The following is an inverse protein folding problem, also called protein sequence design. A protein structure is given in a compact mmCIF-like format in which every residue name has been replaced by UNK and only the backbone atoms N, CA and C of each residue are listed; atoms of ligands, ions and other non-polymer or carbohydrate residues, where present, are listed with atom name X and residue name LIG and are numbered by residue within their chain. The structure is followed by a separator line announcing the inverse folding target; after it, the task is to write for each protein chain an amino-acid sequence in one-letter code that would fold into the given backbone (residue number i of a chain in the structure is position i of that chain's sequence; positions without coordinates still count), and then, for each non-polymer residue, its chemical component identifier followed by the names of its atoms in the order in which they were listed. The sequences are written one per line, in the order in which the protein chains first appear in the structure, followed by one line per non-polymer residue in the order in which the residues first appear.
data_IF_845783124849
#
_entry.id   IF_845783124849
#
_cell.length_a   1.000
_cell.length_b   1.000
_cell.length_c   1.000
_cell.angle_alpha   90.00
_cell.angle_beta   90.00
_cell.angle_gamma   90.00
#
_symmetry.space_group_name_H-M   'P 1'
#
loop_
_entity.id
_entity.type
_entity.pdbx_description
1 polymer ?
#
# COMPACT_ATOMS: atom_id res chain seq x y z
N UNK A 1 -18.94 -21.53 -5.03
CA UNK A 1 -19.08 -21.41 -6.47
C UNK A 1 -20.24 -20.26 -6.57
N UNK A 2 -19.52 -19.13 -7.73
CA UNK A 2 -20.29 -18.17 -7.71
C UNK A 2 -20.93 -18.54 -9.64
N UNK A 3 -22.08 -18.11 -9.10
CA UNK A 3 -23.25 -18.11 -10.37
C UNK A 3 -23.12 -16.75 -11.58
N UNK A 4 -22.85 -17.30 -12.55
CA UNK A 4 -22.47 -16.04 -13.60
C UNK A 4 -23.45 -15.15 -13.75
N UNK A 5 -24.83 -15.40 -13.08
CA UNK A 5 -25.83 -14.74 -13.34
C UNK A 5 -26.50 -13.68 -12.28
N UNK A 6 -25.78 -13.22 -11.28
CA UNK A 6 -25.89 -12.90 -10.37
C UNK A 6 -25.00 -12.08 -9.25
N UNK A 7 -25.19 -10.94 -8.99
CA UNK A 7 -23.69 -10.59 -7.74
C UNK A 7 -23.85 -11.66 -6.47
N UNK A 8 -22.50 -11.43 -6.14
CA UNK A 8 -22.16 -12.10 -5.11
C UNK A 8 -23.32 -11.70 -4.08
N UNK A 9 -23.31 -12.44 -2.57
CA UNK A 9 -23.72 -11.65 -1.48
C UNK A 9 -22.95 -10.94 -0.51
N UNK A 10 -23.09 -9.90 -0.32
CA UNK A 10 -21.76 -9.14 0.42
C UNK A 10 -22.19 -8.78 1.76
N UNK A 11 -21.53 -8.56 2.96
CA UNK A 11 -22.09 -8.64 3.94
C UNK A 11 -21.47 -7.50 4.59
N UNK A 12 -22.12 -6.21 5.26
CA UNK A 12 -20.99 -5.40 6.29
C UNK A 12 -20.70 -5.52 7.38
N UNK A 13 -19.30 -5.57 7.34
CA UNK A 13 -18.79 -5.98 9.21
C UNK A 13 -18.09 -4.64 9.62
N UNK A 14 -18.00 -4.63 10.52
CA UNK A 14 -17.07 -3.47 11.74
C UNK A 14 -15.75 -4.27 12.23
N UNK A 15 -14.87 -3.28 11.96
CA UNK A 15 -13.35 -4.00 12.22
C UNK A 15 -13.04 -3.16 13.56
N UNK A 16 -12.58 -3.81 14.27
CA UNK A 16 -11.50 -3.37 16.11
C UNK A 16 -10.12 -3.42 16.13
N UNK A 17 -9.07 -2.82 15.13
CA UNK A 17 -8.00 -2.83 15.70
C UNK A 17 -7.46 -2.37 16.96
N UNK A 18 -6.24 -2.65 17.09
CA UNK A 18 -5.04 -2.04 18.20
C UNK A 18 -4.18 -1.72 17.35
N UNK A 19 -3.45 0.03 17.65
CA UNK A 19 -2.77 0.55 16.64
C UNK A 19 -1.81 -0.38 16.05
N UNK A 20 -1.28 -1.01 16.96
CA UNK A 20 0.02 -1.75 16.64
C UNK A 20 -0.08 -2.92 16.17
N UNK A 21 -1.34 -3.45 15.90
CA UNK A 21 -1.29 -4.47 15.21
C UNK A 21 -1.88 -4.35 13.70
N UNK A 22 -2.84 -3.37 14.03
CA UNK A 22 -3.43 -2.36 12.47
C UNK A 22 -2.52 -2.63 10.80
N UNK A 23 -1.45 -1.96 11.42
CA UNK A 23 -0.40 -2.14 10.25
C UNK A 23 -0.61 -3.84 9.16
N UNK A 24 -0.26 -4.64 10.11
CA UNK A 24 -0.19 -6.01 10.14
C UNK A 24 -1.39 -6.73 9.45
N UNK A 25 -2.77 -6.73 9.97
CA UNK A 25 -3.80 -7.05 9.92
C UNK A 25 -4.26 -6.11 8.37
N UNK A 26 -4.52 -5.00 8.33
CA UNK A 26 -4.35 -4.48 7.02
C UNK A 26 -3.80 -4.91 5.43
N UNK A 27 -2.18 -5.40 5.77
CA UNK A 27 -1.70 -5.48 4.96
C UNK A 27 -2.35 -7.02 4.14
N UNK A 28 -2.92 -8.08 5.33
CA UNK A 28 -2.63 -9.39 5.07
C UNK A 28 -4.03 -9.30 4.46
N UNK A 29 -4.88 -8.11 4.87
CA UNK A 29 -6.44 -8.03 4.24
C UNK A 29 -6.54 -7.60 2.94
N UNK A 30 -4.88 -7.02 2.43
CA UNK A 30 -4.83 -5.98 1.05
C UNK A 30 -4.66 -7.31 0.19
N UNK A 31 -3.54 -8.64 0.71
CA UNK A 31 -3.32 -10.04 0.35
C UNK A 31 -4.18 -10.58 -0.34
N UNK A 32 -5.30 -10.41 0.50
CA UNK A 32 -6.17 -11.76 0.53
C UNK A 32 -7.43 -11.06 -0.75
N UNK A 33 -7.16 -9.57 -0.56
CA UNK A 33 -7.94 -8.99 -1.95
C UNK A 33 -9.71 -8.92 -2.19
N UNK A 34 -10.19 -9.58 -0.34
CA UNK A 34 -11.57 -9.70 -0.84
C UNK A 34 -12.27 -8.62 -0.31
N UNK A 35 -12.22 -7.79 0.66
CA UNK A 35 -11.91 -6.66 1.66
C UNK A 35 -12.30 -5.07 1.10
N UNK A 36 -13.87 -4.17 0.57
CA UNK A 36 -13.90 -2.78 0.07
C UNK A 36 -14.20 -2.28 1.84
N UNK A 37 -13.19 -1.22 1.70
CA UNK A 37 -13.14 -0.58 2.82
C UNK A 37 -14.05 0.99 2.52
N UNK A 38 -14.90 1.80 3.37
CA UNK A 38 -15.75 2.74 3.60
C UNK A 38 -15.13 3.60 4.48
N UNK A 39 -15.08 4.72 3.80
CA UNK A 39 -14.42 6.01 3.88
C UNK A 39 -15.63 6.92 5.35
N UNK A 40 -15.01 6.67 6.90
CA UNK A 40 -15.70 7.12 8.01
C UNK A 40 -15.52 8.57 8.20
N UNK A 41 -14.75 9.14 7.35
CA UNK A 41 -14.19 10.40 7.57
C UNK A 41 -14.20 11.10 6.58
N UNK A 42 -15.51 11.44 5.60
CA UNK A 42 -15.50 11.64 4.38
C UNK A 42 -15.09 13.51 4.62
N UNK A 43 -15.81 14.02 5.70
CA UNK A 43 -15.54 15.58 6.25
C UNK A 43 -14.38 15.79 6.39
N UNK A 44 -13.56 14.93 6.72
CA UNK A 44 -12.27 15.20 7.43
C UNK A 44 -11.00 15.34 5.91
N UNK A 45 -10.42 16.83 5.77
CA UNK A 45 -9.41 16.58 4.61
C UNK A 45 -7.81 15.71 4.71
N UNK A 46 -8.19 15.25 3.74
CA UNK A 46 -6.55 14.01 3.55
C UNK A 46 -5.54 15.08 4.14
N UNK A 47 -5.04 15.69 4.16
CA UNK A 47 -3.95 16.50 5.50
C UNK A 47 -4.34 16.28 6.79
N UNK A 48 -5.56 16.22 7.03
CA UNK A 48 -5.49 16.17 8.93
C UNK A 48 -6.20 14.72 9.21
N UNK A 49 -5.79 13.61 8.37
CA UNK A 49 -5.95 12.41 8.76
C UNK A 49 -5.04 12.04 9.47
N UNK A 50 -5.05 10.66 10.53
CA UNK A 50 -4.22 10.39 11.30
C UNK A 50 -2.77 10.25 10.86
N UNK A 51 -2.54 9.50 9.49
CA UNK A 51 -1.26 8.62 8.56
C UNK A 51 -0.83 9.49 7.59
N UNK A 52 -1.16 11.09 7.57
CA UNK A 52 -0.63 11.47 6.31
C UNK A 52 0.74 11.42 6.47
N UNK A 53 1.35 11.79 7.41
CA UNK A 53 2.91 11.85 7.16
C UNK A 53 3.64 10.83 6.84
N UNK A 54 3.23 9.47 7.18
CA UNK A 54 3.60 7.73 6.55
C UNK A 54 3.40 7.71 4.88
N UNK A 55 2.24 8.64 4.59
CA UNK A 55 1.76 8.29 3.44
C UNK A 55 2.84 9.56 2.25
N UNK A 56 3.38 10.57 2.93
CA UNK A 56 4.46 11.56 2.47
C UNK A 56 5.60 10.75 2.36
N UNK A 57 5.74 10.11 3.33
CA UNK A 57 7.53 9.15 3.43
C UNK A 57 7.57 8.28 2.30
N UNK A 58 6.41 7.97 1.26
CA UNK A 58 6.04 6.47 0.88
C UNK A 58 6.04 7.12 -0.36
N UNK A 59 5.42 8.97 -0.81
CA UNK A 59 5.12 9.58 -2.07
C UNK A 59 6.69 10.06 -2.08
N UNK A 60 7.74 10.41 -1.68
CA UNK A 60 8.67 10.96 -1.47
C UNK A 60 9.82 9.91 -2.26
N UNK A 61 9.80 8.61 -1.39
CA UNK A 61 10.65 7.74 -1.88
C UNK A 61 10.51 7.25 -3.51
N UNK A 62 8.61 7.43 -3.57
CA UNK A 62 8.43 7.08 -4.92
C UNK A 62 9.04 7.67 -5.88
N UNK A 63 9.21 9.19 -5.24
CA UNK A 63 9.69 10.05 -6.18
C UNK A 63 10.91 10.01 -6.83
N UNK A 64 12.18 9.61 -5.67
CA UNK A 64 13.23 8.70 -5.90
C UNK A 64 13.43 7.81 -6.65
N UNK A 65 12.51 6.63 -6.60
CA UNK A 65 12.36 5.93 -7.21
C UNK A 65 12.64 6.01 -8.88
N UNK A 66 11.61 6.87 -9.14
CA UNK A 66 11.03 7.43 -10.32
C UNK A 66 11.97 8.18 -11.26
N UNK A 67 12.81 8.77 -10.23
CA UNK A 67 14.48 9.42 -11.12
C UNK A 67 15.43 8.72 -11.58
N UNK A 68 15.72 7.45 -10.38
CA UNK A 68 16.40 6.18 -10.47
C UNK A 68 16.26 5.51 -11.68
N UNK A 69 14.86 5.25 -11.78
CA UNK A 69 15.02 4.33 -13.10
C UNK A 69 14.73 5.44 -14.46
N UNK A 70 14.51 6.56 -14.38
CA UNK A 70 14.79 7.76 -15.36
C UNK A 70 16.02 7.73 -15.70
N UNK A 71 17.18 7.52 -14.75
CA UNK A 71 18.17 7.55 -14.97
C UNK A 71 19.20 6.21 -15.64
N UNK A 72 18.78 4.99 -15.01
CA UNK A 72 19.16 4.04 -15.76
C UNK A 72 18.42 3.78 -17.09
N UNK A 73 17.41 3.99 -17.37
CA UNK A 73 16.95 3.86 -18.64
C UNK A 73 17.63 4.79 -19.09
N UNK A 74 18.18 5.87 -19.61
CA UNK A 74 19.14 7.05 -19.84
C UNK A 74 20.40 6.04 -20.66
N UNK A 75 20.97 5.39 -19.50
CA UNK A 75 22.27 4.12 -19.94
C UNK A 75 21.82 3.13 -20.38
N UNK A 76 20.63 3.05 -20.76
CA UNK A 76 20.07 1.77 -21.64
C UNK A 76 20.50 0.30 -20.99
N UNK A 77 20.26 0.76 -19.42
CA UNK A 77 20.50 -0.72 -18.94
C UNK A 77 18.78 -1.20 -18.70
N UNK A 78 18.39 -2.50 -19.08
CA UNK A 78 17.08 -3.35 -18.64
C UNK A 78 16.95 -3.41 -17.50
N UNK A 79 15.94 -3.06 -17.00
CA UNK A 79 15.03 -3.16 -15.97
C UNK A 79 14.23 -4.31 -16.13
N UNK A 80 14.34 -5.49 -15.06
CA UNK A 80 13.55 -6.28 -15.33
C UNK A 80 12.68 -6.28 -14.59
N UNK A 81 11.25 -6.46 -14.95
CA UNK A 81 9.97 -6.71 -13.92
C UNK A 81 10.26 -8.16 -13.56
N UNK A 82 9.98 -8.17 -12.08
CA UNK A 82 9.79 -9.20 -11.37
C UNK A 82 8.74 -10.54 -11.49
N UNK A 83 9.62 -11.63 -11.53
CA UNK A 83 8.50 -12.59 -11.91
C UNK A 83 7.02 -12.83 -10.50
N UNK A 84 7.73 -12.36 -9.78
CA UNK A 84 6.79 -12.80 -8.72
C UNK A 84 5.98 -10.98 -7.78
N UNK A 85 5.23 -10.95 -7.24
CA UNK A 85 4.76 -9.61 -6.48
C UNK A 85 5.56 -10.02 -5.11
N UNK A 86 5.98 -9.38 -4.77
CA UNK A 86 6.66 -9.27 -3.15
C UNK A 86 5.55 -9.09 -2.53
N UNK A 87 5.53 -9.61 -1.13
CA UNK A 87 4.49 -9.55 -0.27
C UNK A 87 4.97 -8.04 0.84
N UNK A 88 3.60 -7.28 1.24
CA UNK A 88 3.74 -6.26 1.78
C UNK A 88 5.28 -5.85 2.74
N UNK A 89 5.97 -4.86 3.02
CA UNK A 89 6.90 -4.77 3.61
C UNK A 89 6.47 -4.72 5.45
N UNK A 90 7.71 -5.16 6.21
CA UNK A 90 7.29 -4.85 7.61
C UNK A 90 6.88 -2.95 8.04
N UNK A 91 6.85 -2.58 8.45
CA UNK A 91 6.54 -1.01 8.97
C UNK A 91 8.05 -0.48 9.24
N UNK A 92 8.89 -1.36 10.14
CA UNK A 92 10.57 -1.51 10.33
C UNK A 92 11.17 -1.53 8.68
N UNK A 93 10.98 -1.97 7.98
CA UNK A 93 12.18 -2.25 6.82
C UNK A 93 11.59 -1.13 5.95
N UNK A 94 10.63 -0.46 6.04
CA UNK A 94 10.28 0.80 5.11
C UNK A 94 11.08 2.09 6.17
N UNK A 95 11.39 1.93 7.23
CA UNK A 95 12.20 2.53 7.53
C UNK A 95 14.05 2.75 7.16
N UNK A 96 14.37 1.88 6.78
CA UNK A 96 15.93 0.95 6.34
C UNK A 96 15.66 1.51 4.57
N UNK A 97 14.36 1.01 3.93
CA UNK A 97 14.30 1.51 2.57
C UNK A 97 14.39 2.69 2.35
N UNK A 98 13.82 3.61 3.58
CA UNK A 98 14.22 4.92 3.07
C UNK A 98 15.79 5.62 3.06
N UNK A 99 16.48 5.37 4.23
CA UNK A 99 17.85 5.39 4.30
C UNK A 99 18.56 4.93 3.29
N UNK A 100 18.48 3.77 2.79
CA UNK A 100 19.00 3.27 2.34
C UNK A 100 18.87 3.95 0.48
N UNK A 101 18.02 4.84 0.14
CA UNK A 101 17.25 5.52 -0.93
C UNK A 101 17.88 7.38 -0.82
N UNK A 102 18.88 7.54 0.32
CA UNK A 102 19.49 8.40 0.39
C UNK A 102 20.92 8.43 0.04
#
# INVERSE_FOLDING_TARGET
MSTVFRSEEMTLCQLFLQPEAAYSCISELGELGIVQFRDLNPNVNAFQRKFVNEVRRCEEMERKLRFLETEIKKDNSHISDPEDNPEAPKPREMIDLEVCIV
#
